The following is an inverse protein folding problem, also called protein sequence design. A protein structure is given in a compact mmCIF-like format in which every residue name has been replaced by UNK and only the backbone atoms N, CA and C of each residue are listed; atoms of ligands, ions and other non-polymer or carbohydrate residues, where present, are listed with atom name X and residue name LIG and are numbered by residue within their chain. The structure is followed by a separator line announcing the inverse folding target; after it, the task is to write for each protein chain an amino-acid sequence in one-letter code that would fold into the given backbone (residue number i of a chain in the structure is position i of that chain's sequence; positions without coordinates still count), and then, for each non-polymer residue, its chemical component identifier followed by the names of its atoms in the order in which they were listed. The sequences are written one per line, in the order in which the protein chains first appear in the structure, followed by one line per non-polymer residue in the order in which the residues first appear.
data_IF_784439777276
#
_entry.id   IF_784439777276
#
_cell.length_a   1.000
_cell.length_b   1.000
_cell.length_c   1.000
_cell.angle_alpha   90.00
_cell.angle_beta   90.00
_cell.angle_gamma   90.00
#
_symmetry.space_group_name_H-M   'P 1'
#
loop_
_entity.id
_entity.type
_entity.pdbx_description
1 polymer ?
#
# COMPACT_ATOMS: atom_id res chain seq x y z
N UNK A 1 -27.89 20.76 3.61
CA UNK A 1 -26.72 20.14 2.85
C UNK A 1 -26.87 19.70 1.47
N UNK A 2 -27.26 20.16 0.59
CA UNK A 2 -27.44 20.74 -0.92
C UNK A 2 -26.71 19.08 -1.11
N UNK A 3 -26.92 17.91 -1.65
CA UNK A 3 -26.20 16.80 -2.71
C UNK A 3 -25.53 18.11 -3.94
N UNK A 4 -24.46 18.02 -3.95
CA UNK A 4 -23.71 18.12 -5.19
C UNK A 4 -24.19 17.89 -6.59
N UNK A 5 -24.80 18.38 -7.51
CA UNK A 5 -25.55 18.03 -8.37
C UNK A 5 -24.51 16.95 -9.65
N UNK A 6 -25.27 15.85 -9.54
CA UNK A 6 -24.91 14.74 -10.21
C UNK A 6 -23.77 15.19 -11.55
N UNK A 7 -22.74 15.19 -11.25
CA UNK A 7 -21.59 15.02 -12.61
C UNK A 7 -21.82 13.88 -12.62
N UNK A 8 -21.94 13.60 -14.03
CA UNK A 8 -21.96 12.17 -14.50
C UNK A 8 -20.62 11.45 -14.15
N UNK A 9 -20.31 10.49 -13.15
CA UNK A 9 -19.23 10.35 -12.34
C UNK A 9 -18.66 8.53 -13.50
N UNK A 10 -17.80 8.81 -14.73
CA UNK A 10 -17.09 8.46 -15.61
C UNK A 10 -16.23 7.02 -14.79
N UNK A 11 -16.30 6.15 -14.23
CA UNK A 11 -15.90 4.69 -13.80
C UNK A 11 -15.06 4.08 -15.02
N UNK A 12 -13.79 4.10 -14.50
CA UNK A 12 -12.95 3.06 -15.50
C UNK A 12 -13.17 2.12 -14.92
N UNK A 13 -13.90 1.06 -15.25
CA UNK A 13 -13.83 -0.31 -15.16
C UNK A 13 -12.20 -0.86 -14.88
N UNK A 14 -11.62 -1.54 -14.13
CA UNK A 14 -10.40 -1.67 -14.44
C UNK A 14 -9.93 -3.36 -14.10
N UNK A 15 -10.89 -4.11 -14.41
CA UNK A 15 -11.21 -5.82 -13.90
C UNK A 15 -12.87 -6.46 -13.83
N UNK A 16 -13.20 -6.41 -14.97
CA UNK A 16 -14.60 -7.23 -15.15
C UNK A 16 -14.06 -8.91 -15.23
N UNK A 17 -13.13 -9.20 -15.12
CA UNK A 17 -12.80 -10.81 -14.96
C UNK A 17 -11.86 -11.11 -13.74
N UNK A 18 -11.79 -10.31 -12.69
CA UNK A 18 -11.09 -10.50 -11.73
C UNK A 18 -10.22 -11.57 -11.65
N UNK A 19 -9.06 -11.36 -12.97
CA UNK A 19 -7.93 -11.79 -13.15
C UNK A 19 -7.02 -11.11 -12.46
N UNK A 20 -5.95 -12.36 -11.41
CA UNK A 20 -4.93 -11.61 -11.13
C UNK A 20 -4.20 -11.05 -11.79
N UNK A 21 -3.66 -9.31 -11.73
CA UNK A 21 -2.96 -8.96 -12.57
C UNK A 21 -1.38 -9.14 -12.17
N UNK A 22 -0.42 -9.39 -13.73
CA UNK A 22 1.28 -9.54 -13.33
C UNK A 22 1.55 -9.00 -12.34
N UNK A 23 2.73 -8.99 -12.02
CA UNK A 23 3.73 -7.86 -11.21
C UNK A 23 3.67 -6.83 -11.97
N UNK A 24 4.44 -7.01 -13.34
CA UNK A 24 4.89 -5.97 -14.06
C UNK A 24 3.83 -4.76 -14.59
N UNK A 25 2.51 -5.76 -14.86
CA UNK A 25 0.99 -5.11 -14.76
C UNK A 25 0.76 -4.17 -13.72
N UNK A 26 1.01 -4.29 -12.50
CA UNK A 26 0.51 -4.07 -11.45
C UNK A 26 1.26 -2.75 -11.22
N UNK A 27 2.65 -2.62 -11.82
CA UNK A 27 3.58 -1.88 -11.11
C UNK A 27 3.68 -0.28 -12.07
N UNK A 28 3.28 -0.97 -13.51
CA UNK A 28 3.45 -0.21 -14.76
C UNK A 28 1.81 0.21 -15.09
N UNK A 29 0.91 -0.50 -15.11
CA UNK A 29 -0.16 -0.74 -16.29
C UNK A 29 -1.21 -0.05 -14.90
N UNK A 30 -1.69 -0.58 -13.97
CA UNK A 30 -2.71 -0.34 -13.13
C UNK A 30 -2.35 0.61 -12.17
N UNK A 31 -1.08 0.78 -11.39
CA UNK A 31 -0.60 1.83 -10.95
C UNK A 31 -1.04 2.92 -11.39
N UNK A 32 -0.84 3.41 -12.89
CA UNK A 32 -0.91 4.45 -13.81
C UNK A 32 -2.32 4.73 -14.05
N UNK A 33 -3.17 3.82 -13.91
CA UNK A 33 -4.67 3.53 -13.66
C UNK A 33 -5.43 4.20 -12.68
N UNK A 34 -4.97 3.62 -11.27
CA UNK A 34 -4.54 4.45 -10.00
C UNK A 34 -4.92 6.01 -10.00
N UNK A 35 -3.29 6.69 -10.52
CA UNK A 35 -3.24 8.03 -10.48
C UNK A 35 -1.58 8.10 -11.45
N UNK A 36 -1.28 8.79 -11.70
CA UNK A 36 0.31 9.39 -12.36
C UNK A 36 1.20 9.54 -11.65
N UNK A 37 0.71 10.29 -10.33
CA UNK A 37 1.40 10.33 -8.78
C UNK A 37 2.12 9.03 -8.41
N UNK A 38 0.92 8.24 -8.20
CA UNK A 38 1.05 6.51 -7.87
C UNK A 38 2.37 6.21 -9.00
N UNK A 39 2.14 6.38 -9.72
CA UNK A 39 2.67 5.58 -11.13
C UNK A 39 4.35 5.73 -10.94
N UNK A 40 4.49 6.91 -11.02
CA UNK A 40 5.91 7.93 -10.55
C UNK A 40 6.74 7.43 -9.00
N UNK A 41 5.94 7.50 -8.15
CA UNK A 41 6.40 7.04 -6.77
C UNK A 41 6.66 5.76 -6.80
N UNK A 42 5.54 4.89 -7.07
CA UNK A 42 6.27 3.22 -7.22
C UNK A 42 8.10 3.26 -8.36
N UNK A 43 8.03 4.19 -9.60
CA UNK A 43 8.85 3.95 -10.06
C UNK A 43 9.90 4.26 -9.76
N UNK A 44 10.02 5.26 -8.47
CA UNK A 44 11.55 5.76 -7.94
C UNK A 44 11.32 4.82 -6.93
N UNK A 45 10.55 4.18 -6.16
CA UNK A 45 10.97 3.52 -5.09
C UNK A 45 11.55 1.98 -5.49
N UNK A 46 11.14 1.48 -6.69
CA UNK A 46 11.87 0.39 -7.58
C UNK A 46 13.08 0.87 -8.11
N UNK A 47 13.38 1.78 -8.04
CA UNK A 47 14.40 2.53 -8.73
C UNK A 47 15.51 2.73 -7.64
N UNK A 48 15.05 3.18 -6.51
CA UNK A 48 15.73 3.43 -5.11
C UNK A 48 16.22 2.13 -4.84
N UNK A 49 15.31 0.85 -4.45
CA UNK A 49 15.67 -0.14 -3.82
C UNK A 49 16.53 -0.86 -4.47
N UNK A 50 16.55 -0.73 -6.05
CA UNK A 50 17.37 -1.80 -6.92
C UNK A 50 19.25 -1.20 -6.66
N UNK A 51 18.76 -0.07 -7.04
CA UNK A 51 20.20 1.06 -6.73
C UNK A 51 20.45 1.13 -5.42
N UNK A 52 20.08 0.93 -4.41
CA UNK A 52 20.74 0.90 -3.50
C UNK A 52 21.15 -0.24 -2.91
N UNK A 53 20.17 -1.51 -3.20
CA UNK A 53 21.12 -2.86 -3.07
C UNK A 53 22.31 -2.87 -3.95
N UNK A 54 22.29 -2.52 -5.00
CA UNK A 54 23.32 -2.42 -6.32
C UNK A 54 24.86 -1.83 -4.99
N UNK A 55 24.64 -0.50 -4.62
CA UNK A 55 25.48 0.13 -4.07
C UNK A 55 26.20 -0.51 -3.39
N UNK A 56 25.50 -1.18 -2.09
CA UNK A 56 25.54 -2.35 -1.09
C UNK A 56 26.37 -3.53 -1.22
N UNK A 57 25.88 -4.11 -2.16
CA UNK A 57 26.76 -5.30 -2.66
C UNK A 57 28.62 -5.30 -2.27
N UNK A 58 29.09 -4.28 -3.34
CA UNK A 58 30.56 -4.11 -2.79
C UNK A 58 30.94 -4.10 -1.39
N UNK A 59 30.25 -3.79 -0.40
CA UNK A 59 30.64 -3.63 1.13
C UNK A 59 30.14 -5.36 1.41
N UNK A 60 29.44 -5.97 1.15
CA UNK A 60 29.11 -7.16 1.52
C UNK A 60 30.05 -8.42 0.97
N UNK A 61 30.43 -7.82 -0.03
CA UNK A 61 31.38 -9.15 -0.92
C UNK A 61 32.38 -8.18 -1.31
N UNK A 62 33.84 -8.84 -0.72
CA UNK A 62 35.23 -8.29 -1.16
C UNK A 62 35.47 -8.29 -1.99
N UNK A 63 35.16 -9.21 -3.21
CA UNK A 63 35.55 -9.46 -4.25
C UNK A 63 34.64 -8.34 -5.80
N UNK A 64 33.68 -8.25 -5.39
CA UNK A 64 33.09 -6.74 -6.17
C UNK A 64 33.23 -5.69 -5.96
N UNK A 65 34.08 -4.84 -5.37
CA UNK A 65 34.50 -3.48 -5.35
C UNK A 65 35.01 -2.90 -6.38
N UNK A 66 36.23 -4.16 -7.19
CA UNK A 66 36.60 -3.48 -8.58
C UNK A 66 35.56 -2.77 -9.33
N UNK A 67 34.62 -3.29 -9.73
CA UNK A 67 33.62 -3.60 -10.48
C UNK A 67 32.94 -2.40 -10.11
N UNK A 68 33.02 -2.17 -9.04
CA UNK A 68 31.75 -0.64 -8.60
C UNK A 68 32.99 0.11 -8.53
N UNK A 69 33.87 -0.06 -8.41
CA UNK A 69 35.19 1.63 -8.63
C UNK A 69 34.72 2.70 -10.10
N UNK A 70 34.73 1.65 -11.31
CA UNK A 70 34.31 2.05 -12.73
C UNK A 70 33.17 2.85 -12.68
N UNK A 71 32.15 2.17 -12.12
CA UNK A 71 30.52 2.66 -12.18
C UNK A 71 29.79 3.22 -10.82
N UNK A 72 30.21 3.65 -9.77
CA UNK A 72 29.50 4.16 -8.71
C UNK A 72 28.89 5.39 -8.73
N UNK A 73 29.75 6.15 -9.52
CA UNK A 73 29.44 7.55 -9.93
C UNK A 73 27.85 7.14 -10.45
N UNK A 74 27.59 6.47 -11.57
CA UNK A 74 26.78 6.26 -12.39
C UNK A 74 25.20 5.69 -11.40
N UNK A 75 25.57 4.50 -10.42
CA UNK A 75 24.60 4.12 -9.02
C UNK A 75 24.46 5.44 -8.71
N UNK A 76 25.03 6.13 -8.24
CA UNK A 76 24.94 7.26 -7.26
C UNK A 76 23.72 8.42 -8.19
N UNK A 77 23.93 8.26 -9.23
CA UNK A 77 22.89 9.62 -9.95
C UNK A 77 21.33 8.70 -9.98
N UNK A 78 21.82 7.48 -10.64
CA UNK A 78 20.70 7.06 -11.26
C UNK A 78 19.89 6.72 -9.33
N UNK A 79 20.32 6.48 -8.73
CA UNK A 79 19.96 6.65 -6.89
C UNK A 79 19.68 7.79 -6.91
N UNK A 80 19.99 9.21 -7.00
CA UNK A 80 19.57 10.22 -6.79
C UNK A 80 17.94 10.70 -7.68
N UNK A 81 18.34 10.39 -8.85
CA UNK A 81 17.25 10.68 -9.92
C UNK A 81 16.23 10.06 -9.73
N UNK A 82 16.20 8.56 -8.89
CA UNK A 82 15.38 8.02 -8.81
C UNK A 82 14.65 8.42 -6.88
N UNK A 83 15.27 8.86 -6.33
CA UNK A 83 14.88 9.15 -5.16
C UNK A 83 13.96 10.82 -5.72
N UNK A 84 14.28 11.57 -6.40
CA UNK A 84 13.41 12.76 -6.96
C UNK A 84 12.42 12.12 -7.37
N UNK A 85 12.35 11.39 -7.95
CA UNK A 85 11.01 10.54 -8.76
C UNK A 85 9.66 10.29 -7.22
N UNK A 86 10.84 9.24 -6.11
CA UNK A 86 9.91 9.19 -4.97
C UNK A 86 9.23 10.34 -4.43
N UNK A 87 9.81 11.57 -4.65
CA UNK A 87 9.51 12.87 -4.08
C UNK A 87 8.22 13.41 -5.28
N UNK A 88 8.33 13.40 -5.98
CA UNK A 88 7.59 14.22 -6.82
C UNK A 88 6.34 12.91 -6.74
N UNK A 89 6.28 12.03 -6.99
CA UNK A 89 5.03 10.95 -6.58
C UNK A 89 4.63 11.09 -5.18
N UNK A 90 5.18 11.04 -3.83
CA UNK A 90 5.02 11.46 -2.72
C UNK A 90 4.20 12.98 -3.13
N UNK A 91 5.17 13.71 -3.14
CA UNK A 91 4.02 15.12 -2.94
C UNK A 91 2.66 14.94 -3.64
N UNK A 92 2.41 13.70 -4.73
CA UNK A 92 1.27 13.75 -5.36
C UNK A 92 0.07 12.79 -4.57
N UNK A 93 0.91 12.27 -4.18
CA UNK A 93 0.19 11.10 -2.88
C UNK A 93 -0.55 11.63 -2.23
N UNK A 94 0.53 12.60 -1.25
CA UNK A 94 -0.02 13.13 -0.44
C UNK A 94 -1.40 14.34 -0.48
N UNK A 95 -0.74 15.19 -1.56
CA UNK A 95 -1.80 16.06 -2.21
C UNK A 95 -3.44 14.96 -2.63
N UNK A 96 -3.59 13.97 -2.98
CA UNK A 96 -4.65 13.16 -2.97
C UNK A 96 -5.07 12.85 -1.52
N UNK A 97 -3.98 12.21 -0.53
CA UNK A 97 -4.33 12.12 1.08
C UNK A 97 -5.61 13.46 1.54
N UNK A 98 -4.82 14.34 1.32
CA UNK A 98 -5.58 15.53 1.86
C UNK A 98 -7.29 16.07 0.58
N UNK A 99 -6.91 15.61 -0.64
CA UNK A 99 -8.36 16.46 -1.50
C UNK A 99 -9.37 14.85 -1.39
N UNK A 100 -8.84 13.45 -1.31
CA UNK A 100 -9.94 12.42 -1.88
C UNK A 100 -10.30 12.00 -0.16
N UNK A 101 -11.55 12.27 0.24
CA UNK A 101 -11.69 11.70 1.39
C UNK A 101 -11.84 9.50 1.51
N UNK A 102 -11.99 9.55 0.49
CA UNK A 102 -12.26 7.92 -0.24
C UNK A 102 -11.23 7.45 -0.05
N UNK A 103 -10.07 8.01 -0.16
CA UNK A 103 -8.40 7.52 0.02
C UNK A 103 -7.78 7.76 1.21
N UNK A 104 -8.16 8.89 1.49
CA UNK A 104 -8.34 9.10 3.07
C UNK A 104 -8.54 7.82 3.94
N UNK A 105 -9.76 7.53 4.27
CA UNK A 105 -10.75 6.21 4.58
C UNK A 105 -10.03 5.34 4.44
N UNK A 106 -9.83 4.69 3.44
CA UNK A 106 -9.32 3.56 2.94
C UNK A 106 -7.90 3.57 3.25
N UNK A 107 -6.94 4.12 3.57
CA UNK A 107 -5.63 4.15 3.92
C UNK A 107 -5.24 4.10 5.64
N UNK A 108 -6.05 4.79 6.19
CA UNK A 108 -6.28 5.00 7.53
C UNK A 108 -4.99 5.72 8.22
N UNK A 109 -4.60 5.56 9.56
CA UNK A 109 -3.45 6.30 10.23
C UNK A 109 -2.20 5.49 9.74
N UNK A 110 -1.79 4.60 9.40
CA UNK A 110 -0.30 3.89 8.86
C UNK A 110 -0.19 4.79 8.30
N UNK A 111 -0.93 5.86 7.26
CA UNK A 111 -0.05 6.65 6.24
C UNK A 111 0.73 7.43 7.07
N UNK A 112 0.23 8.01 8.08
CA UNK A 112 1.52 9.38 8.86
C UNK A 112 2.40 8.71 9.16
N UNK A 113 2.55 7.13 9.55
CA UNK A 113 4.25 6.90 9.74
C UNK A 113 4.83 6.71 8.25
N UNK A 114 4.50 6.36 7.73
CA UNK A 114 5.46 5.71 6.52
C UNK A 114 5.07 7.27 5.76
N UNK A 115 4.70 8.08 5.44
CA UNK A 115 5.11 9.60 4.94
C UNK A 115 6.32 10.12 5.92
N UNK A 116 6.08 9.71 7.22
CA UNK A 116 7.35 10.52 8.34
C UNK A 116 9.03 10.02 7.84
N UNK A 117 8.66 8.81 7.96
CA UNK A 117 9.72 7.96 7.17
C UNK A 117 10.52 8.14 6.30
N UNK A 118 9.28 8.49 5.25
CA UNK A 118 9.87 8.31 3.40
C UNK A 118 10.11 10.15 3.60
N UNK A 119 9.45 10.78 4.34
CA UNK A 119 10.08 12.60 4.65
C UNK A 119 11.24 12.38 4.74
N UNK A 120 11.22 11.54 6.06
CA UNK A 120 13.16 11.73 6.27
C UNK A 120 13.92 11.10 5.83
N UNK A 121 13.59 9.88 5.16
CA UNK A 121 15.32 9.27 4.22
C UNK A 121 15.08 10.40 2.43
N UNK A 122 13.87 10.83 2.19
CA UNK A 122 14.22 11.85 1.41
C UNK A 122 15.11 12.96 1.92
N UNK A 123 14.82 13.94 2.82
CA UNK A 123 15.51 14.48 3.50
C UNK A 123 16.96 14.41 3.56
N UNK A 124 17.36 13.55 3.94
CA UNK A 124 18.62 12.84 4.22
C UNK A 124 19.15 12.89 3.29
N UNK A 125 18.60 11.77 2.43
CA UNK A 125 18.80 11.25 0.74
C UNK A 125 19.27 12.56 0.01
N UNK A 126 18.67 14.14 -0.20
CA UNK A 126 18.67 14.77 -0.66
C UNK A 126 19.81 16.04 -0.13
N UNK A 127 20.51 16.08 0.54
CA UNK A 127 21.63 16.72 1.58
C UNK A 127 22.98 15.77 1.18
N UNK A 128 22.31 14.61 0.95
CA UNK A 128 23.65 13.74 0.80
C UNK A 128 23.55 14.07 -1.29
N UNK A 129 22.79 13.81 -1.33
CA UNK A 129 23.31 14.24 -3.26
C UNK A 129 23.32 15.24 -3.65
N UNK A 130 22.69 16.59 -2.52
CA UNK A 130 23.54 18.24 -3.26
C UNK A 130 24.89 17.92 -2.95
N UNK A 131 25.85 17.42 -1.76
CA UNK A 131 26.74 17.54 -1.91
C UNK A 131 27.86 16.47 -2.59
N UNK A 132 27.27 15.33 -2.84
CA UNK A 132 27.82 14.46 -3.64
C UNK A 132 28.17 15.06 -5.15
N UNK A 133 27.17 15.85 -5.47
CA UNK A 133 26.96 16.92 -6.83
C UNK A 133 27.60 18.06 -6.74
N UNK A 134 27.94 18.57 -5.80
CA UNK A 134 29.05 19.51 -5.42
C UNK A 134 27.64 20.89 -5.73
N UNK A 135 26.34 20.96 -5.82
CA UNK A 135 25.64 21.80 -6.09
C UNK A 135 25.65 23.26 -4.75
N UNK A 136 25.89 22.57 -3.48
CA UNK A 136 26.13 23.66 -2.44
C UNK A 136 27.53 23.38 -1.54
N UNK A 137 28.88 23.80 -2.08
CA UNK A 137 29.90 23.74 -0.94
C UNK A 137 29.55 24.21 0.21
N UNK A 138 28.59 23.44 0.96
CA UNK A 138 28.11 23.93 2.04
C UNK A 138 29.89 23.96 3.38
N UNK A 139 30.38 24.84 3.51
CA UNK A 139 31.96 25.22 4.39
C UNK A 139 31.69 24.19 5.59
N UNK A 140 30.71 23.98 6.38
CA UNK A 140 30.65 23.21 7.61
C UNK A 140 30.28 21.69 7.62
N UNK A 141 30.20 21.57 6.17
CA UNK A 141 30.26 20.30 6.09
C UNK A 141 31.24 19.50 5.71
N UNK A 142 32.08 18.38 6.82
CA UNK A 142 33.09 18.06 7.32
C UNK A 142 32.76 16.80 6.28
N UNK A 143 33.66 15.56 5.71
CA UNK A 143 33.95 14.18 5.83
C UNK A 143 33.54 13.25 6.80
N UNK A 144 33.27 13.56 7.88
CA UNK A 144 32.34 13.12 9.08
C UNK A 144 30.88 13.25 9.15
N UNK A 145 30.40 14.56 8.70
CA UNK A 145 29.23 15.03 8.38
C UNK A 145 28.73 14.15 7.49
N UNK A 146 29.18 13.97 6.36
CA UNK A 146 28.71 13.38 5.38
C UNK A 146 28.54 11.41 5.46
N UNK A 147 29.43 11.04 6.14
CA UNK A 147 29.85 9.68 6.97
C UNK A 147 28.68 9.41 7.87
N UNK A 148 28.41 10.28 8.39
CA UNK A 148 27.29 10.25 9.73
C UNK A 148 25.71 10.51 8.76
N UNK A 149 25.61 11.33 7.94
CA UNK A 149 24.42 11.44 7.27
C UNK A 149 24.27 10.02 6.39
N UNK A 150 25.16 9.31 5.75
CA UNK A 150 25.12 7.71 5.25
C UNK A 150 24.57 7.24 5.99
N UNK A 151 25.04 6.69 7.55
CA UNK A 151 24.86 6.10 8.53
C UNK A 151 23.02 6.36 9.10
N UNK A 152 22.59 7.70 9.05
CA UNK A 152 21.85 7.92 9.76
C UNK A 152 20.58 7.38 8.06
N UNK A 153 20.65 7.67 6.89
CA UNK A 153 20.21 7.39 5.78
C UNK A 153 20.02 5.98 6.02
N UNK A 154 20.98 5.10 6.23
CA UNK A 154 20.78 3.60 6.31
C UNK A 154 19.79 3.40 7.53
N UNK A 155 19.74 3.67 8.77
CA UNK A 155 19.59 3.20 9.99
C UNK A 155 18.07 3.69 9.97
N UNK A 156 17.74 4.91 9.07
CA UNK A 156 16.19 5.13 9.09
C UNK A 156 15.93 4.41 8.06
N UNK A 157 16.14 3.85 6.78
CA UNK A 157 15.77 2.53 5.55
C UNK A 157 15.12 1.35 6.67
N UNK A 158 16.32 0.84 7.82
CA UNK A 158 15.90 -0.23 8.03
C UNK A 158 14.93 0.00 9.62
N UNK A 159 14.68 0.60 9.60
CA UNK A 159 13.74 1.03 11.27
C UNK A 159 12.36 1.50 10.15
N UNK A 160 12.45 1.81 9.18
CA UNK A 160 11.04 2.13 8.41
C UNK A 160 10.96 1.00 7.61
N UNK A 161 11.57 0.03 7.60
CA UNK A 161 11.24 -1.17 6.48
C UNK A 161 10.29 -2.36 7.94
N UNK A 162 11.38 -2.31 9.51
CA UNK A 162 10.56 -3.44 10.30
C UNK A 162 9.27 -2.60 10.86
N UNK A 163 9.17 -1.23 11.05
CA UNK A 163 8.15 -0.24 11.42
C UNK A 163 7.11 -0.73 10.39
N UNK A 164 6.95 -0.49 9.31
CA UNK A 164 6.24 -0.58 8.06
C UNK A 164 5.80 -1.88 7.81
N UNK A 165 6.56 -3.01 8.20
CA UNK A 165 6.29 -4.40 7.82
C UNK A 165 5.01 -4.67 9.25
N UNK A 166 5.37 -4.47 10.37
CA UNK A 166 4.81 -4.79 11.70
C UNK A 166 3.48 -4.05 11.85
N UNK A 167 3.37 -2.32 11.31
CA UNK A 167 2.13 -1.57 11.96
C UNK A 167 0.94 -1.41 10.29
N UNK A 168 1.71 -2.33 9.20
CA UNK A 168 1.08 -2.59 8.26
C UNK A 168 1.08 -1.41 7.38
N UNK A 169 2.24 -0.87 7.03
CA UNK A 169 2.33 -0.24 6.18
C UNK A 169 2.73 -0.20 4.80
N UNK A 170 3.42 0.74 3.90
CA UNK A 170 3.90 0.55 2.47
C UNK A 170 4.96 -1.25 2.34
N UNK A 171 5.66 -1.45 3.14
CA UNK A 171 6.19 -2.91 2.86
C UNK A 171 5.94 -3.63 3.16
N UNK A 172 4.62 -4.00 4.28
CA UNK A 172 3.74 -4.69 4.32
C UNK A 172 2.73 -4.92 3.47
N UNK A 173 2.04 -4.25 2.42
CA UNK A 173 1.14 -4.42 1.98
C UNK A 173 2.38 -5.16 0.31
N UNK A 174 3.99 -4.52 -0.11
CA UNK A 174 4.79 -4.93 -0.88
C UNK A 174 4.97 -6.62 -0.83
N UNK A 175 5.28 -6.92 0.57
CA UNK A 175 5.64 -8.31 0.97
C UNK A 175 4.46 -9.21 0.36
N UNK A 176 3.10 -8.99 1.10
CA UNK A 176 1.59 -9.28 0.71
C UNK A 176 1.03 -9.27 -0.64
N UNK A 177 1.85 -8.45 -1.56
CA UNK A 177 1.55 -8.17 -2.87
C UNK A 177 1.90 -9.39 -3.06
N UNK A 178 3.29 -9.73 -3.26
CA UNK A 178 4.47 -10.71 -3.62
C UNK A 178 4.11 -12.19 -3.71
N UNK A 179 3.59 -11.93 -2.10
CA UNK A 179 3.36 -13.22 -1.73
C UNK A 179 1.76 -13.79 -2.36
N UNK A 180 0.81 -12.67 -2.30
CA UNK A 180 -0.84 -12.93 -3.16
C UNK A 180 -0.02 -13.77 -4.59
N UNK A 181 0.69 -13.13 -5.20
CA UNK A 181 1.11 -13.48 -6.57
C UNK A 181 1.53 -15.17 -6.59
N UNK A 182 2.11 -15.45 -5.99
CA UNK A 182 3.53 -16.58 -5.94
C UNK A 182 2.30 -17.55 -5.75
N UNK A 183 0.92 -17.22 -4.77
CA UNK A 183 0.06 -18.21 -4.52
C UNK A 183 -0.93 -18.70 -5.86
N UNK A 184 -0.96 -20.15 -5.93
CA UNK A 184 -1.46 -21.02 -7.01
C UNK A 184 -2.91 -21.11 -6.86
N UNK A 185 -3.93 -20.56 -5.81
CA UNK A 185 -5.06 -20.71 -5.63
C UNK A 185 -5.43 -19.27 -5.51
N UNK A 186 -6.86 -18.86 -6.38
CA UNK A 186 -7.41 -18.27 -5.90
C UNK A 186 -8.65 -17.79 -5.05
N UNK A 187 -8.32 -19.14 -4.07
CA UNK A 187 -9.58 -19.15 -3.05
C UNK A 187 -9.24 -17.60 -2.56
N UNK A 188 -10.82 -17.73 -1.92
CA UNK A 188 -11.19 -16.74 -0.72
C UNK A 188 -10.63 -16.19 -0.31
N UNK A 189 -10.42 -17.30 0.84
CA UNK A 189 -9.60 -17.37 2.18
C UNK A 189 -8.12 -17.38 1.69
N UNK A 190 -7.72 -17.27 0.93
CA UNK A 190 -6.34 -17.05 0.48
C UNK A 190 -6.29 -15.27 0.08
N UNK A 191 -7.60 -14.88 -0.47
CA UNK A 191 -7.61 -13.13 -0.95
C UNK A 191 -7.80 -12.48 0.73
N UNK A 192 -8.46 -13.12 1.66
CA UNK A 192 -8.43 -12.64 3.04
C UNK A 192 -7.08 -12.79 3.61
N UNK A 193 -6.40 -14.19 3.75
CA UNK A 193 -5.00 -13.56 4.42
C UNK A 193 -4.37 -12.64 3.58
N UNK A 194 -4.45 -12.35 2.53
CA UNK A 194 -3.31 -11.39 1.53
C UNK A 194 -4.10 -10.01 1.85
N UNK A 195 -5.11 -9.57 2.68
CA UNK A 195 -5.83 -8.62 2.85
C UNK A 195 -4.84 -6.84 2.70
N UNK A 196 -3.52 -7.69 3.37
CA UNK A 196 -2.65 -6.58 3.23
C UNK A 196 -2.15 -6.19 1.66
N UNK A 197 -2.13 -6.87 0.99
CA UNK A 197 -1.75 -6.71 -0.28
C UNK A 197 -3.03 -5.67 -1.62
N UNK A 198 -4.02 -5.00 -0.84
CA UNK A 198 -5.06 -4.18 -0.92
C UNK A 198 -4.21 -2.63 -1.13
N UNK A 199 -3.91 -2.19 -2.46
CA UNK A 199 -3.29 -0.61 -2.22
C UNK A 199 -3.97 -0.05 -1.65
N UNK A 200 -4.99 0.00 -0.51
CA UNK A 200 -6.12 1.14 -0.13
C UNK A 200 -6.41 2.20 -1.10
N UNK A 201 -6.73 2.09 -2.21
CA UNK A 201 -6.29 3.49 -3.14
C UNK A 201 -7.68 4.31 -2.77
N UNK A 202 -8.63 3.44 -2.17
CA UNK A 202 -10.10 4.10 -2.12
C UNK A 202 -11.11 3.92 -3.19
N UNK A 203 -10.66 3.14 -4.29
CA UNK A 203 -11.85 3.20 -5.40
C UNK A 203 -13.19 2.06 -5.41
N UNK A 204 -12.96 1.98 -4.69
CA UNK A 204 -14.15 0.44 -3.93
C UNK A 204 -14.61 1.02 -2.94
N UNK A 205 -14.63 2.22 -2.08
CA UNK A 205 -15.32 2.78 -1.60
C UNK A 205 -15.66 4.10 -2.05
N UNK A 206 -15.56 5.10 -3.33
CA UNK A 206 -15.91 5.48 -4.04
C UNK A 206 -17.40 5.62 -4.71
N UNK A 207 -17.50 3.67 -5.32
CA UNK A 207 -18.23 3.21 -6.39
C UNK A 207 -19.52 2.37 -5.33
N UNK A 208 -19.35 2.37 -3.78
CA UNK A 208 -20.17 1.50 -3.29
C UNK A 208 -21.53 2.03 -2.85
N UNK A 209 -22.83 1.50 -3.44
CA UNK A 209 -23.40 2.33 -2.83
C UNK A 209 -24.37 1.98 -1.50
N UNK A 210 -23.77 0.47 -0.98
CA UNK A 210 -24.34 0.49 0.68
C UNK A 210 -23.77 1.72 1.41
N UNK A 211 -22.18 2.26 0.99
CA UNK A 211 -21.69 2.81 1.65
C UNK A 211 -22.24 4.34 1.46
N UNK A 212 -22.66 4.69 0.71
CA UNK A 212 -23.27 5.81 0.60
C UNK A 212 -25.23 5.85 1.35
N UNK A 213 -25.62 4.57 0.77
CA UNK A 213 -26.76 4.19 1.93
C UNK A 213 -26.99 4.63 3.18
N UNK A 214 -26.17 3.87 3.26
CA UNK A 214 -25.65 4.12 5.13
C UNK A 214 -25.07 5.44 5.74
N UNK A 215 -25.15 6.72 4.95
CA UNK A 215 -24.50 7.85 5.30
C UNK A 215 -22.97 8.18 5.40
N UNK A 216 -23.03 7.12 4.53
CA UNK A 216 -21.25 7.19 4.66
C UNK A 216 -20.61 6.63 6.08
N UNK A 217 -21.18 5.99 6.48
CA UNK A 217 -20.44 5.50 7.88
C UNK A 217 -18.78 4.88 7.51
N UNK A 218 -17.99 5.05 7.88
CA UNK A 218 -16.74 4.70 7.68
C UNK A 218 -16.75 3.02 8.18
N UNK A 219 -17.75 2.57 8.78
CA UNK A 219 -17.59 0.79 8.97
C UNK A 219 -18.61 0.42 7.56
N UNK A 220 -18.84 1.08 7.00
CA UNK A 220 -19.68 0.44 5.43
C UNK A 220 -19.03 0.50 4.65
N UNK A 221 -17.87 1.41 4.73
CA UNK A 221 -16.62 1.20 3.63
C UNK A 221 -16.33 -0.05 2.71
N UNK A 222 -16.19 -0.66 2.04
CA UNK A 222 -16.26 -2.17 1.58
C UNK A 222 -14.57 -2.68 2.25
N UNK A 223 -13.64 -1.68 1.88
CA UNK A 223 -12.50 -2.53 2.14
C UNK A 223 -11.91 -2.48 4.16
N UNK A 224 -12.96 -1.21 4.26
CA UNK A 224 -12.49 -0.77 6.32
C UNK A 224 -13.17 -1.89 6.77
N UNK A 225 -14.76 -2.18 6.25
CA UNK A 225 -14.89 -3.11 7.05
C UNK A 225 -15.06 -4.68 6.86
N UNK A 226 -14.33 -4.88 5.52
CA UNK A 226 -13.58 -6.37 5.29
C UNK A 226 -12.42 -6.57 6.45
N UNK A 227 -11.57 -5.51 6.30
CA UNK A 227 -10.39 -5.23 7.13
C UNK A 227 -10.68 -5.56 8.58
N UNK A 228 -11.60 -5.44 9.06
CA UNK A 228 -12.15 -4.75 10.69
C UNK A 228 -12.19 -5.75 11.11
N UNK A 229 -13.38 -6.84 10.65
CA UNK A 229 -14.26 -7.72 10.99
C UNK A 229 -13.42 -9.55 10.34
N UNK A 230 -12.05 -9.06 9.61
CA UNK A 230 -11.16 -10.17 9.41
C UNK A 230 -10.30 -10.02 10.69
N UNK A 231 -9.82 -8.95 11.13
CA UNK A 231 -8.85 -8.45 12.14
C UNK A 231 -9.79 -9.34 13.66
N UNK A 232 -11.30 -9.10 13.86
CA UNK A 232 -11.70 -8.93 15.13
C UNK A 232 -11.93 -10.60 14.81
N UNK A 233 -12.05 -11.52 13.98
CA UNK A 233 -12.22 -12.94 13.84
C UNK A 233 -11.10 -13.46 13.93
N UNK A 234 -9.72 -12.86 13.26
CA UNK A 234 -8.48 -13.67 14.03
C UNK A 234 -7.57 -13.23 14.92
N UNK A 235 -8.49 -12.29 16.13
CA UNK A 235 -7.61 -11.91 17.08
C UNK A 235 -8.12 -12.44 18.03
N UNK A 236 -9.56 -13.11 18.45
CA UNK A 236 -9.84 -13.33 19.54
C UNK A 236 -10.96 -14.52 18.99
N UNK A 237 -11.36 -15.77 20.00
CA UNK A 237 -12.56 -15.89 20.47
C UNK A 237 -13.74 -15.07 20.19
N UNK A 238 -14.90 -15.53 19.08
CA UNK A 238 -16.16 -14.71 19.38
C UNK A 238 -17.49 -15.16 20.39
N UNK A 239 -18.13 -14.30 20.94
CA UNK A 239 -19.52 -14.99 21.60
C UNK A 239 -20.91 -15.02 20.12
N UNK A 240 -21.29 -16.05 21.04
CA UNK A 240 -22.20 -16.06 19.76
C UNK A 240 -23.02 -14.96 19.35
N UNK A 241 -23.45 -14.19 20.32
CA UNK A 241 -23.61 -12.72 19.80
C UNK A 241 -23.02 -11.86 18.71
N UNK A 242 -21.47 -12.18 18.96
CA UNK A 242 -20.67 -11.48 18.11
C UNK A 242 -20.45 -12.03 16.65
N UNK A 243 -20.63 -13.26 16.77
CA UNK A 243 -20.55 -13.95 15.57
C UNK A 243 -21.94 -13.57 14.40
N UNK A 244 -22.94 -14.11 15.53
CA UNK A 244 -24.41 -13.00 15.09
C UNK A 244 -24.26 -11.44 13.75
N UNK A 245 -23.44 -10.88 15.08
CA UNK A 245 -23.65 -9.81 14.68
C UNK A 245 -22.42 -9.17 13.27
N UNK A 246 -21.18 -9.91 13.30
CA UNK A 246 -20.28 -9.81 12.26
C UNK A 246 -21.06 -10.78 10.72
N UNK A 247 -21.89 -11.64 11.31
CA UNK A 247 -22.92 -12.31 9.99
C UNK A 247 -23.79 -11.47 9.51
N UNK A 248 -24.43 -10.80 10.18
CA UNK A 248 -25.46 -9.30 9.64
C UNK A 248 -24.98 -8.42 8.92
N UNK A 249 -23.62 -8.38 9.49
CA UNK A 249 -22.74 -7.24 9.15
C UNK A 249 -21.93 -7.36 7.65
N UNK A 250 -22.08 -9.01 7.32
CA UNK A 250 -21.36 -9.19 6.09
C UNK A 250 -22.61 -9.07 5.28
N UNK A 251 -23.66 -9.61 5.26
CA UNK A 251 -25.04 -9.82 4.78
C UNK A 251 -25.65 -8.68 4.20
N UNK A 252 -25.10 -7.27 4.77
CA UNK A 252 -25.30 -6.23 4.50
C UNK A 252 -24.95 -5.73 2.96
N UNK A 253 -24.30 -6.56 2.56
CA UNK A 253 -23.47 -5.91 1.45
C UNK A 253 -24.41 -6.15 -0.34
N UNK A 254 -24.67 -5.49 -0.90
CA UNK A 254 -25.50 -5.71 -1.63
C UNK A 254 -25.52 -6.41 -3.18
N UNK A 255 -23.99 -6.91 -3.13
CA UNK A 255 -23.40 -7.67 -3.67
C UNK A 255 -23.21 -7.59 -5.28
N UNK A 256 -23.38 -5.98 -5.40
CA UNK A 256 -23.39 -5.69 -6.97
C UNK A 256 -22.34 -5.44 -7.90
N UNK A 257 -21.13 -5.89 -7.23
CA UNK A 257 -19.75 -5.94 -8.05
C UNK A 257 -19.25 -4.86 -8.27
N UNK A 258 -19.83 -3.61 -8.37
CA UNK A 258 -18.69 -2.23 -8.59
C UNK A 258 -17.85 -2.35 -7.92
N UNK A 259 -16.98 -3.01 -7.08
CA UNK A 259 -15.97 -2.62 -5.83
C UNK A 259 -15.07 -3.58 -6.78
N UNK A 260 -15.59 -4.86 -7.69
CA UNK A 260 -14.75 -5.97 -7.57
C UNK A 260 -14.60 -5.01 -9.42
N UNK A 261 -15.07 -4.95 -10.14
CA UNK A 261 -14.96 -3.74 -11.29
C UNK A 261 -13.65 -2.76 -11.45
N UNK A 262 -14.07 -2.00 -10.48
CA UNK A 262 -12.98 -0.67 -10.01
C UNK A 262 -11.70 -1.05 -9.33
N UNK A 263 -11.40 -2.34 -9.16
CA UNK A 263 -10.34 -2.50 -8.14
C UNK A 263 -9.32 -2.73 -9.09
N UNK A 264 -8.13 -1.85 -8.80
CA UNK A 264 -6.94 -2.21 -9.90
C UNK A 264 -5.95 -3.28 -8.93
N UNK A 265 -6.67 -3.92 -8.26
CA UNK A 265 -5.77 -5.37 -7.69
C UNK A 265 -6.30 -6.69 -8.28
N UNK A 266 -7.00 -6.80 -8.29
CA UNK A 266 -8.47 -7.49 -9.13
C UNK A 266 -9.11 -8.09 -7.83
N UNK A 267 -9.07 -7.46 -6.50
CA UNK A 267 -9.99 -8.52 -5.78
C UNK A 267 -11.60 -7.84 -6.02
N UNK A 268 -12.15 -9.79 -5.58
CA UNK A 268 -13.62 -9.60 -5.81
C UNK A 268 -14.04 -9.72 -4.30
N UNK A 269 -14.36 -8.13 -3.29
CA UNK A 269 -15.05 -7.74 -2.37
C UNK A 269 -16.05 -8.50 -2.27
N UNK A 270 -16.96 -8.72 -3.55
CA UNK A 270 -18.19 -9.77 -3.33
C UNK A 270 -17.91 -11.06 -2.38
N UNK A 271 -16.91 -11.75 -3.08
CA UNK A 271 -16.39 -12.88 -2.88
C UNK A 271 -15.92 -12.98 -1.37
N UNK A 272 -15.20 -12.23 -1.24
CA UNK A 272 -14.70 -11.92 0.47
C UNK A 272 -15.64 -11.80 1.36
N UNK A 273 -16.27 -10.92 1.22
CA UNK A 273 -17.79 -10.58 2.10
C UNK A 273 -18.13 -11.95 2.09
N UNK A 274 -18.72 -13.00 1.51
CA UNK A 274 -19.44 -14.24 1.16
C UNK A 274 -18.59 -14.95 2.36
N UNK A 275 -17.23 -15.33 1.98
CA UNK A 275 -16.27 -16.24 2.37
C UNK A 275 -16.54 -15.96 4.04
N UNK A 276 -16.47 -13.99 4.04
CA UNK A 276 -16.11 -13.85 5.61
C UNK A 276 -17.42 -14.53 6.51
N UNK A 277 -18.38 -14.32 5.29
CA UNK A 277 -19.92 -14.91 6.44
C UNK A 277 -20.01 -16.20 6.52
N UNK A 278 -19.37 -16.97 5.67
CA UNK A 278 -19.19 -18.63 5.86
C UNK A 278 -18.25 -18.64 6.95
N UNK A 279 -16.98 -18.03 6.92
CA UNK A 279 -16.18 -18.57 8.24
C UNK A 279 -16.79 -18.06 9.68
N UNK A 280 -17.45 -16.80 9.66
CA UNK A 280 -18.81 -16.28 10.69
C UNK A 280 -19.20 -17.53 10.91
N UNK A 281 -20.21 -18.34 10.06
CA UNK A 281 -21.21 -19.11 10.25
C UNK A 281 -21.01 -20.74 10.89
N UNK A 282 -19.35 -21.00 10.59
CA UNK A 282 -18.50 -22.22 11.17
C UNK A 282 -18.47 -21.62 13.22
N UNK A 283 -18.04 -20.48 13.32
CA UNK A 283 -18.08 -19.91 14.10
C UNK A 283 -19.35 -20.34 15.55
N UNK A 284 -20.69 -20.39 15.04
CA UNK A 284 -21.49 -20.27 15.10
C UNK A 284 -22.04 -21.55 16.25
N UNK A 285 -22.88 -21.52 17.25
CA UNK A 285 -23.04 -22.25 18.29
C UNK A 285 -24.26 -23.19 17.01
N UNK A 286 -24.12 -24.30 17.06
CA UNK A 286 -24.97 -24.94 16.37
C UNK A 286 -26.60 -24.78 17.26
N UNK A 287 -27.32 -24.84 16.43
CA UNK A 287 -28.44 -24.80 17.13
C UNK A 287 -28.91 -26.00 17.82
N UNK A 288 -29.14 -25.92 18.95
CA UNK A 288 -29.50 -26.93 20.24
C UNK A 288 -31.02 -27.07 19.51
N UNK A 289 -31.49 -28.07 18.75
CA UNK A 289 -32.52 -28.91 18.65
C UNK A 289 -33.27 -29.19 20.17
N UNK A 290 -34.24 -28.36 20.49
CA UNK A 290 -34.86 -28.66 21.79
C UNK A 290 -36.02 -29.46 21.31
#
# INVERSE_FOLDING_TARGET
MTLPKDEERKYKLSSLQAKKPGLIQLLFKRSFVVGYSDFIFHLGVWGNIITGLIMEVPFLFEGLSSVYQGWGWLFSWIHGITGLLILMGGIGFVLRYFRNPFFRLAYGRVFYLDLAFLGGLALVGLVQAIEVFGFLPIASFTQSSIKWLGTLHLALIYTWIVVSLVAGGAIRHAVSTIGWRLTKANTTTGMLAFADACGKCGRCVEVCPTFEAFNRNPMEAPVVKLRYYYQVMKSRKLTPKEVRYVSEQMATCAQCNLCAGVCPYSFNYVAMYNAMLQEAQKLAPKPQVT
#
